data_IF_728293638025
#
_entry.id   IF_728293638025
#
_cell.length_a   1.000
_cell.length_b   1.000
_cell.length_c   1.000
_cell.angle_alpha   90.00
_cell.angle_beta   90.00
_cell.angle_gamma   90.00
#
_symmetry.space_group_name_H-M   'P 1'
#
loop_
_entity.id
_entity.type
_entity.pdbx_description
1 polymer ?
#
# COMPACT_ATOMS: atom_id res chain seq x y z
N UNK A 1 -2.22 1.61 -19.23
CA UNK A 1 -2.48 -0.04 -19.58
C UNK A 1 -3.66 -0.32 -18.84
N UNK A 2 -4.01 -0.02 -17.35
CA UNK A 2 -4.84 0.23 -16.58
C UNK A 2 -6.76 0.38 -17.19
N UNK A 3 -6.66 1.65 -18.38
CA UNK A 3 -7.85 2.33 -18.85
C UNK A 3 -8.39 1.19 -19.69
N UNK A 4 -7.54 -0.05 -20.04
CA UNK A 4 -8.28 -1.20 -21.00
C UNK A 4 -9.87 -1.67 -20.49
N UNK A 5 -9.34 -1.75 -18.96
CA UNK A 5 -10.47 -3.08 -18.22
C UNK A 5 -11.32 -1.95 -17.34
N UNK A 6 -10.69 -0.61 -17.35
CA UNK A 6 -10.96 0.08 -16.28
C UNK A 6 -11.42 1.64 -16.53
N UNK A 7 -11.58 1.68 -18.12
CA UNK A 7 -11.69 2.88 -18.45
C UNK A 7 -11.52 4.43 -18.74
N UNK A 8 -10.50 4.65 -17.49
CA UNK A 8 -9.90 5.60 -17.68
C UNK A 8 -8.70 5.41 -16.40
N UNK A 9 -7.80 6.24 -16.32
CA UNK A 9 -6.96 6.67 -15.38
C UNK A 9 -6.37 7.89 -15.00
N UNK A 10 -5.99 8.58 -13.96
CA UNK A 10 -6.51 7.86 -12.54
C UNK A 10 -8.09 8.06 -12.19
N UNK A 11 -8.56 7.93 -11.22
CA UNK A 11 -10.03 7.48 -10.94
C UNK A 11 -10.60 6.64 -11.89
N UNK A 12 -10.44 5.55 -11.79
CA UNK A 12 -11.42 4.75 -13.00
C UNK A 12 -12.89 3.95 -12.88
N UNK A 13 -13.10 3.96 -13.50
CA UNK A 13 -15.01 3.38 -13.38
C UNK A 13 -14.87 2.25 -13.66
N UNK A 14 -13.99 1.33 -13.74
CA UNK A 14 -14.21 -0.24 -13.74
C UNK A 14 -14.81 -1.26 -12.70
N UNK A 15 -14.29 -0.51 -11.20
CA UNK A 15 -14.66 -1.16 -9.99
C UNK A 15 -15.24 -1.01 -9.75
N UNK A 16 -16.70 -1.47 -9.11
CA UNK A 16 -17.80 -1.95 -8.52
C UNK A 16 -18.22 -3.01 -7.65
N UNK A 17 -18.92 -2.75 -6.50
CA UNK A 17 -19.53 -3.39 -5.47
C UNK A 17 -20.43 -4.71 -6.34
N UNK A 18 -19.60 -5.82 -6.22
CA UNK A 18 -19.92 -7.44 -6.61
C UNK A 18 -19.01 -7.34 -7.95
N UNK A 19 -17.61 -6.72 -8.35
CA UNK A 19 -17.22 -7.01 -9.13
C UNK A 19 -16.40 -5.81 -10.56
N UNK A 20 -16.34 -6.32 -11.92
CA UNK A 20 -15.85 -5.00 -12.70
C UNK A 20 -16.84 -4.60 -13.78
N UNK A 21 -16.99 -3.90 -14.07
CA UNK A 21 -17.97 -3.08 -14.97
C UNK A 21 -18.19 -3.72 -16.63
N UNK A 22 -17.01 -4.12 -16.57
CA UNK A 22 -16.25 -4.46 -18.39
C UNK A 22 -16.05 -6.23 -18.61
N UNK A 23 -16.99 -6.77 -18.91
CA UNK A 23 -16.05 -8.28 -19.02
C UNK A 23 -14.87 -7.93 -20.15
N UNK A 24 -13.40 -8.52 -19.95
CA UNK A 24 -12.18 -8.68 -20.52
C UNK A 24 -12.72 -9.27 -22.02
N UNK A 25 -12.02 -8.33 -23.43
CA UNK A 25 -12.37 -9.18 -24.89
C UNK A 25 -10.97 -9.73 -24.73
N UNK A 26 -10.62 -10.76 -26.36
CA UNK A 26 -9.62 -10.57 -26.64
C UNK A 26 -8.31 -10.01 -27.24
N UNK A 27 -9.37 -8.71 -27.96
CA UNK A 27 -8.51 -7.57 -28.07
C UNK A 27 -8.10 -6.91 -27.33
N UNK A 28 -9.14 -6.50 -25.88
CA UNK A 28 -8.47 -5.65 -24.88
C UNK A 28 -7.17 -6.96 -24.07
N UNK A 29 -7.14 -7.78 -23.92
CA UNK A 29 -6.00 -8.79 -23.63
C UNK A 29 -5.00 -8.64 -24.03
N UNK A 30 -5.08 -8.98 -25.60
CA UNK A 30 -3.67 -8.81 -26.58
C UNK A 30 -3.38 -7.71 -26.36
N UNK A 31 -4.29 -6.28 -26.47
CA UNK A 31 -3.53 -5.03 -26.08
C UNK A 31 -3.22 -4.54 -24.75
N UNK A 32 -3.10 -5.10 -23.58
CA UNK A 32 -2.82 -5.49 -22.59
C UNK A 32 -1.71 -6.10 -22.65
N UNK A 33 -1.80 -7.64 -23.52
CA UNK A 33 -0.16 -8.29 -23.36
C UNK A 33 0.86 -7.53 -24.46
N UNK A 34 0.62 -7.07 -25.22
CA UNK A 34 1.57 -6.30 -25.70
C UNK A 34 2.43 -4.83 -25.21
N UNK A 35 1.24 -4.30 -24.30
CA UNK A 35 1.89 -3.06 -23.88
C UNK A 35 2.90 -3.76 -22.13
N UNK A 36 2.21 -4.63 -21.89
CA UNK A 36 2.84 -5.19 -20.86
C UNK A 36 4.32 -6.26 -20.97
N UNK A 37 4.03 -6.69 -21.91
CA UNK A 37 5.73 -7.07 -22.84
C UNK A 37 6.63 -5.90 -22.78
N UNK A 38 6.26 -4.71 -23.50
CA UNK A 38 7.44 -3.40 -23.51
C UNK A 38 7.50 -2.85 -22.05
N UNK A 39 6.77 -2.57 -21.31
CA UNK A 39 7.21 -2.64 -19.80
C UNK A 39 7.99 -3.71 -19.13
N UNK A 40 7.70 -5.01 -19.09
CA UNK A 40 9.08 -6.24 -18.42
C UNK A 40 10.37 -5.77 -19.00
N UNK A 41 10.36 -5.59 -20.15
CA UNK A 41 11.03 -5.21 -21.08
C UNK A 41 11.88 -4.51 -20.51
N UNK A 42 11.78 -3.33 -20.31
CA UNK A 42 12.04 -1.94 -19.43
C UNK A 42 12.52 -2.25 -18.14
N UNK A 43 11.72 -3.04 -17.59
CA UNK A 43 12.20 -3.43 -16.20
C UNK A 43 13.51 -3.80 -16.26
N UNK A 44 13.08 -5.29 -16.72
CA UNK A 44 14.14 -6.13 -16.98
C UNK A 44 15.33 -5.52 -17.48
N UNK A 45 15.76 -4.79 -18.14
CA UNK A 45 16.76 -4.95 -19.40
C UNK A 45 16.90 -3.09 -18.59
N UNK A 46 16.51 -2.27 -18.11
CA UNK A 46 16.92 -1.17 -17.99
C UNK A 46 16.82 -0.60 -15.96
N UNK A 47 15.48 -0.55 -15.72
CA UNK A 47 15.10 -0.25 -14.62
C UNK A 47 15.87 -1.63 -13.23
N UNK A 48 15.56 -2.28 -13.36
CA UNK A 48 16.31 -3.29 -12.20
C UNK A 48 17.53 -2.97 -12.53
N UNK A 49 18.21 -3.21 -13.55
CA UNK A 49 19.87 -2.99 -13.51
C UNK A 49 20.29 -1.43 -13.07
N UNK A 50 19.39 -0.60 -13.80
CA UNK A 50 19.99 0.40 -13.24
C UNK A 50 20.27 1.15 -11.31
N UNK A 51 18.96 0.39 -11.09
CA UNK A 51 18.76 0.84 -9.64
C UNK A 51 19.92 -0.15 -8.89
N UNK A 52 20.08 -1.42 -9.48
CA UNK A 52 21.48 -2.39 -9.16
C UNK A 52 22.93 -1.55 -9.33
N UNK A 53 22.68 -0.78 -10.38
CA UNK A 53 24.16 0.30 -10.37
C UNK A 53 24.38 0.96 -9.31
N UNK A 54 23.17 1.82 -9.08
CA UNK A 54 23.03 2.83 -8.45
C UNK A 54 23.46 2.21 -6.62
N UNK A 55 22.84 1.16 -6.54
CA UNK A 55 22.68 0.95 -5.20
C UNK A 55 23.80 0.12 -5.02
N UNK A 56 25.10 -0.13 -5.91
CA UNK A 56 26.55 -0.46 -5.89
C UNK A 56 27.09 0.39 -5.37
N UNK A 57 26.74 1.51 -6.46
CA UNK A 57 28.16 3.15 -6.41
C UNK A 57 27.44 3.32 -5.23
N UNK A 58 26.66 3.38 -4.34
CA UNK A 58 25.93 4.43 -3.44
C UNK A 58 25.81 2.83 -1.96
N UNK A 59 27.14 2.29 -1.95
CA UNK A 59 26.56 1.01 -1.11
C UNK A 59 27.09 1.60 0.66
N UNK A 60 26.79 2.57 0.70
CA UNK A 60 27.24 3.45 2.47
C UNK A 60 25.75 3.18 2.45
N UNK A 61 24.99 3.94 1.42
CA UNK A 61 23.47 3.91 1.86
C UNK A 61 23.03 2.71 2.54
N UNK A 62 23.30 1.24 2.41
CA UNK A 62 22.98 0.23 3.23
C UNK A 62 23.17 0.52 4.66
N UNK A 63 23.75 1.23 5.10
CA UNK A 63 24.19 1.60 6.88
C UNK A 63 22.77 2.85 7.31
N UNK A 64 22.70 3.29 6.37
CA UNK A 64 21.64 4.63 6.80
C UNK A 64 20.01 4.19 6.72
N UNK A 65 19.06 5.13 7.34
CA UNK A 65 17.68 4.89 7.23
C UNK A 65 16.99 3.40 7.54
N UNK A 66 17.86 3.06 8.27
CA UNK A 66 17.18 1.29 8.98
C UNK A 66 15.26 1.64 9.65
N UNK A 67 15.66 2.63 10.75
CA UNK A 67 14.56 3.08 11.36
C UNK A 67 14.01 1.85 12.03
N UNK A 68 12.66 1.53 12.97
CA UNK A 68 12.17 0.92 13.39
C UNK A 68 12.50 -0.63 13.30
N UNK A 69 12.70 -1.23 12.19
CA UNK A 69 12.69 -2.21 11.51
C UNK A 69 11.43 -3.30 11.75
N UNK A 70 10.21 -2.20 11.60
CA UNK A 70 9.24 -2.91 12.00
C UNK A 70 8.32 -3.17 10.53
N UNK A 71 7.57 -3.89 9.84
CA UNK A 71 6.61 -4.21 8.54
C UNK A 71 5.60 -4.22 9.20
N UNK A 72 4.73 -4.09 8.36
CA UNK A 72 3.00 -4.56 8.45
C UNK A 72 2.78 -4.90 6.66
N UNK A 73 1.43 -5.73 6.11
CA UNK A 73 1.33 -6.36 4.87
C UNK A 73 0.15 -6.96 5.20
N UNK A 74 -1.22 -5.67 4.52
CA UNK A 74 -2.49 -6.77 4.41
C UNK A 74 -2.68 -8.18 3.76
N UNK A 75 -1.57 -7.92 2.85
CA UNK A 75 -1.71 -9.64 1.71
C UNK A 75 -2.05 -8.70 0.35
N UNK A 76 -1.74 -8.80 -0.47
CA UNK A 76 -2.69 -7.68 -2.03
C UNK A 76 -2.81 -9.35 -2.75
N UNK A 77 -3.73 -9.28 -3.90
CA UNK A 77 -3.83 -10.24 -5.18
C UNK A 77 -4.09 -11.64 -4.74
N UNK A 78 -5.80 -11.45 -4.63
CA UNK A 78 -5.85 -12.59 -4.48
C UNK A 78 -6.08 -13.80 -5.20
N UNK A 79 -5.07 -15.13 -5.53
CA UNK A 79 -5.04 -16.09 -6.32
C UNK A 79 -6.83 -17.20 -6.51
N UNK A 80 -7.41 -16.77 -5.26
CA UNK A 80 -8.60 -17.68 -5.66
C UNK A 80 -10.00 -16.57 -4.90
N UNK A 81 -11.15 -17.40 -5.26
CA UNK A 81 -12.10 -16.81 -4.35
C UNK A 81 -12.57 -16.33 -3.19
N UNK A 82 -11.40 -17.44 -2.73
CA UNK A 82 -11.47 -17.63 -0.85
C UNK A 82 -11.05 -16.18 -0.32
N UNK A 83 -9.93 -15.56 -0.77
CA UNK A 83 -9.07 -14.73 -0.45
C UNK A 83 -8.32 -15.27 0.48
N UNK A 84 -8.02 -16.34 0.68
CA UNK A 84 -6.87 -17.23 1.41
C UNK A 84 -5.97 -17.32 0.80
N UNK A 85 -5.34 -17.07 -0.63
CA UNK A 85 -4.60 -17.59 -0.89
C UNK A 85 -4.69 -16.43 -1.86
N UNK A 86 -2.83 -15.84 -1.39
CA UNK A 86 -2.70 -14.21 -1.95
C UNK A 86 -1.18 -14.28 -2.85
N UNK A 87 -0.81 -13.56 -3.45
CA UNK A 87 0.13 -12.93 -3.91
C UNK A 87 1.39 -12.70 -3.28
N UNK A 88 0.55 -11.62 -2.30
CA UNK A 88 2.00 -11.30 -0.98
C UNK A 88 0.83 -11.44 0.28
N UNK A 89 1.89 -12.27 0.46
CA UNK A 89 0.68 -12.44 1.95
C UNK A 89 0.59 -12.03 2.86
N UNK A 90 -0.21 -11.63 4.13
CA UNK A 90 -0.87 -10.89 5.03
C UNK A 90 0.76 -11.52 6.06
N UNK A 91 1.11 -10.15 6.88
CA UNK A 91 1.79 -10.67 7.90
C UNK A 91 3.00 -9.27 8.10
N UNK A 92 3.01 -8.94 9.88
CA UNK A 92 3.84 -8.37 10.14
C UNK A 92 5.10 -9.00 10.62
N UNK A 93 6.33 -8.07 10.63
CA UNK A 93 7.85 -8.34 11.16
C UNK A 93 8.01 -7.40 12.21
N UNK A 94 8.39 -7.69 13.31
CA UNK A 94 8.80 -7.00 14.58
C UNK A 94 9.63 -7.90 15.79
N UNK A 95 10.39 -6.98 16.11
CA UNK A 95 11.55 -7.83 17.29
C UNK A 95 12.44 -9.15 16.58
N UNK A 96 12.55 -8.63 15.12
CA UNK A 96 13.30 -9.86 14.46
C UNK A 96 12.13 -11.12 14.01
N UNK A 97 10.79 -10.90 14.56
CA UNK A 97 10.14 -12.30 14.11
C UNK A 97 8.48 -11.73 13.17
N UNK A 98 8.54 -12.60 12.04
CA UNK A 98 7.30 -12.64 11.44
C UNK A 98 6.21 -13.69 12.24
N UNK A 99 5.25 -12.47 12.14
CA UNK A 99 4.17 -12.84 13.03
C UNK A 99 2.50 -12.68 12.47
N UNK A 100 1.59 -12.75 12.89
CA UNK A 100 0.18 -12.69 12.08
C UNK A 100 -0.09 -11.32 12.40
N UNK A 101 -1.07 -11.14 11.62
CA UNK A 101 -1.71 -9.74 11.51
C UNK A 101 -3.21 -9.46 12.09
N UNK A 102 -3.46 -8.89 13.19
CA UNK A 102 -4.54 -8.82 14.08
C UNK A 102 -4.62 -7.52 13.67
N UNK A 103 -6.21 -7.51 13.10
CA UNK A 103 -6.99 -5.56 12.96
C UNK A 103 -7.28 -5.27 13.76
N UNK A 104 -7.88 -5.78 14.57
CA UNK A 104 -8.11 -5.05 16.16
C UNK A 104 -6.99 -4.04 16.65
N UNK A 105 -6.01 -4.56 16.35
CA UNK A 105 -4.84 -4.39 17.04
C UNK A 105 -4.30 -3.10 16.37
N UNK A 106 -4.92 -2.93 15.34
CA UNK A 106 -4.70 -0.82 15.20
C UNK A 106 -5.26 0.11 15.38
N UNK A 107 -4.55 1.07 15.94
CA UNK A 107 -5.14 2.20 16.56
C UNK A 107 -4.65 3.30 15.82
N UNK A 108 -5.08 4.69 15.94
CA UNK A 108 -4.73 5.89 15.14
C UNK A 108 -4.33 7.02 16.43
N UNK A 109 -3.19 7.25 16.66
CA UNK A 109 -3.30 8.35 17.70
C UNK A 109 -3.10 9.43 17.06
N UNK A 110 -3.67 10.71 17.32
CA UNK A 110 -3.74 12.14 17.29
C UNK A 110 -3.04 13.34 18.06
N UNK A 111 -2.31 12.78 18.68
CA UNK A 111 -1.55 14.03 19.96
C UNK A 111 -1.00 14.81 19.16
N UNK A 112 -0.28 14.55 17.96
CA UNK A 112 0.53 15.28 17.05
C UNK A 112 0.00 15.87 15.91
N UNK A 113 -1.19 15.21 15.42
CA UNK A 113 -2.08 15.85 14.15
C UNK A 113 -2.60 16.71 14.84
N UNK A 114 -3.45 17.03 13.48
CA UNK A 114 -4.82 18.37 13.98
C UNK A 114 -5.86 17.68 13.74
N UNK A 115 -6.41 16.96 14.86
CA UNK A 115 -7.68 16.21 14.91
C UNK A 115 -7.67 16.48 16.65
N UNK A 116 -8.66 16.51 17.47
CA UNK A 116 -9.35 16.62 18.68
C UNK A 116 -8.81 15.23 19.35
N UNK A 117 -8.17 15.59 20.74
CA UNK A 117 -7.47 15.04 21.54
C UNK A 117 -8.66 13.60 21.32
N UNK A 118 -9.48 13.75 21.66
CA UNK A 118 -10.91 12.81 22.23
C UNK A 118 -10.96 11.76 20.66
N UNK A 119 -10.84 11.78 19.60
CA UNK A 119 -9.93 10.56 18.50
C UNK A 119 -9.18 10.18 18.59
N UNK A 120 -8.46 10.18 19.60
CA UNK A 120 -7.65 9.37 19.57
C UNK A 120 -7.28 7.94 19.97
N UNK A 121 -5.97 7.19 19.72
CA UNK A 121 -6.28 5.72 20.37
C UNK A 121 -7.28 4.68 19.72
N UNK A 122 -8.06 5.20 18.48
CA UNK A 122 -9.40 4.52 18.13
C UNK A 122 -8.86 3.74 17.39
N UNK A 123 -9.33 2.50 17.20
CA UNK A 123 -9.19 1.63 16.08
C UNK A 123 -10.14 2.39 14.69
N UNK A 124 -9.41 2.09 13.53
CA UNK A 124 -10.19 2.36 12.27
C UNK A 124 -11.33 2.35 11.87
N UNK A 125 -12.11 1.23 12.44
CA UNK A 125 -13.32 0.87 12.64
C UNK A 125 -14.42 2.03 13.42
N UNK A 126 -13.96 2.62 14.14
CA UNK A 126 -14.15 3.22 15.73
C UNK A 126 -14.13 4.52 15.19
N UNK A 127 -13.29 4.95 14.12
CA UNK A 127 -12.14 6.52 13.83
C UNK A 127 -13.45 7.09 14.01
N UNK A 128 -13.06 8.28 14.34
CA UNK A 128 -13.91 9.63 14.69
C UNK A 128 -12.83 10.51 13.69
N UNK A 129 -13.40 11.67 12.80
CA UNK A 129 -11.88 12.23 11.88
C UNK A 129 -12.91 14.31 12.31
N UNK A 130 -12.73 14.35 13.70
CA UNK A 130 -12.44 16.08 13.82
C UNK A 130 -11.64 16.87 13.61
N UNK A 131 -11.44 17.48 12.80
CA UNK A 131 -9.99 18.71 12.59
C UNK A 131 -10.05 18.98 13.68
N UNK A 132 -8.84 19.69 14.07
CA UNK A 132 -8.80 20.84 15.29
C UNK A 132 -7.27 21.66 14.58
N UNK A 133 -7.69 22.54 13.31
CA UNK A 133 -6.20 23.06 12.73
C UNK A 133 -5.87 23.93 14.12
N UNK A 134 -4.48 24.42 14.03
CA UNK A 134 -3.43 25.36 15.04
C UNK A 134 -3.75 24.49 16.69
N UNK A 135 -3.85 23.12 17.05
CA UNK A 135 -4.24 22.51 18.00
C UNK A 135 -2.82 22.28 18.83
N UNK A 136 -2.33 22.88 19.44
CA UNK A 136 -1.03 23.41 20.00
C UNK A 136 0.13 21.79 20.19
N UNK A 137 1.01 21.91 19.77
CA UNK A 137 2.47 20.30 19.39
C UNK A 137 1.83 20.53 18.06
N UNK A 138 0.53 19.81 17.54
CA UNK A 138 0.39 19.24 16.28
C UNK A 138 0.63 20.11 15.08
N UNK A 139 1.46 19.13 14.14
CA UNK A 139 2.16 19.33 13.08
C UNK A 139 1.93 19.15 11.52
N UNK A 140 0.52 17.90 11.97
CA UNK A 140 0.86 17.33 10.33
C UNK A 140 -1.12 17.36 10.95
N UNK A 141 -1.18 16.37 9.50
CA UNK A 141 -2.35 16.04 8.75
C UNK A 141 -2.56 14.22 9.09
N UNK A 142 -1.51 13.90 9.02
CA UNK A 142 -1.71 12.55 8.83
C UNK A 142 -1.79 12.30 10.86
N UNK A 143 -2.98 11.31 10.56
CA UNK A 143 -2.77 10.25 12.34
C UNK A 143 -1.63 9.52 11.86
N UNK A 144 -1.23 9.15 13.61
CA UNK A 144 -0.46 8.37 13.77
C UNK A 144 -0.50 7.11 14.13
N UNK A 145 -1.23 6.12 12.87
CA UNK A 145 -1.36 4.50 13.16
C UNK A 145 -0.10 3.83 13.88
N UNK A 146 -0.95 3.14 14.66
CA UNK A 146 0.05 2.14 15.96
C UNK A 146 -0.40 0.62 15.48
N UNK A 147 0.10 -0.62 16.03
CA UNK A 147 0.25 -1.57 16.72
C UNK A 147 0.43 -2.17 17.47
N UNK A 148 -0.06 -2.62 17.71
CA UNK A 148 -0.41 -3.06 19.99
C UNK A 148 -0.03 -1.90 20.66
#
# INVERSE_FOLDING_TARGET
MRALFAGKAPHHVGFVPGGVTQKPTVDKITGFLWRLRKVQDFINNTYVPDAMAIASAYSDYKKIGLGHKNLLAYGTFDLDSTGKNKLFKRGRYTGGKLLDVDAAKITEDVKYSWYEDKTSGKNPTESVTEPQPRKPDAYSWAKAPRYD
#
